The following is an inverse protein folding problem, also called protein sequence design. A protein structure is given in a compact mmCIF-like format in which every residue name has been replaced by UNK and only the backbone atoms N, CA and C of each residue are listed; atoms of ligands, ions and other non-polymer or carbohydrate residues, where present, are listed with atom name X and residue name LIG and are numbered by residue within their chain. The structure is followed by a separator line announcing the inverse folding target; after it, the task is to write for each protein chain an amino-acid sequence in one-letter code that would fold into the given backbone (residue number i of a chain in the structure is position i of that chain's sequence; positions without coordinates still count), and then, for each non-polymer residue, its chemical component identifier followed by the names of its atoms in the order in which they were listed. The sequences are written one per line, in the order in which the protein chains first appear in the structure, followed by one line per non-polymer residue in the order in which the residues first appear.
data_IF_771991520456
#
_entry.id   IF_771991520456
#
_cell.length_a   1.000
_cell.length_b   1.000
_cell.length_c   1.000
_cell.angle_alpha   90.00
_cell.angle_beta   90.00
_cell.angle_gamma   90.00
#
_symmetry.space_group_name_H-M   'P 1'
#
loop_
_entity.id
_entity.type
_entity.pdbx_description
1 polymer ?
#
# COMPACT_ATOMS: atom_id res chain seq x y z
N UNK A 1 -35.95 -36.23 -23.81
CA UNK A 1 -34.69 -36.17 -23.75
C UNK A 1 -33.71 -34.54 -24.23
N UNK A 2 -34.61 -33.38 -24.06
CA UNK A 2 -34.12 -32.22 -23.71
C UNK A 2 -33.84 -31.26 -22.34
N UNK A 3 -34.34 -32.11 -21.58
CA UNK A 3 -33.82 -30.89 -20.75
C UNK A 3 -32.23 -31.92 -19.84
N UNK A 4 -32.49 -32.72 -19.90
CA UNK A 4 -30.86 -33.16 -19.43
C UNK A 4 -29.34 -32.78 -20.40
N UNK A 5 -29.97 -32.56 -21.60
CA UNK A 5 -28.57 -32.40 -22.30
C UNK A 5 -28.68 -30.45 -22.51
N UNK A 6 -29.56 -30.05 -22.37
CA UNK A 6 -29.88 -28.31 -21.65
C UNK A 6 -29.27 -28.17 -20.60
N UNK A 7 -29.26 -28.91 -19.61
CA UNK A 7 -29.06 -28.87 -18.04
C UNK A 7 -27.27 -28.97 -18.03
N UNK A 8 -26.92 -30.32 -18.76
CA UNK A 8 -25.57 -30.31 -18.68
C UNK A 8 -24.56 -28.94 -19.82
N UNK A 9 -25.29 -28.52 -20.99
CA UNK A 9 -25.08 -27.50 -21.38
C UNK A 9 -24.84 -26.18 -20.66
N UNK A 10 -25.56 -25.84 -20.04
CA UNK A 10 -26.05 -24.65 -19.27
C UNK A 10 -24.74 -24.69 -17.73
N UNK A 11 -24.96 -26.41 -17.27
CA UNK A 11 -23.51 -26.30 -16.08
C UNK A 11 -22.26 -25.98 -17.14
N UNK A 12 -22.27 -26.46 -18.09
CA UNK A 12 -20.74 -26.49 -19.06
C UNK A 12 -20.36 -25.05 -18.92
N UNK A 13 -21.44 -24.19 -19.84
CA UNK A 13 -21.26 -22.79 -19.88
C UNK A 13 -20.67 -21.75 -18.73
N UNK A 14 -21.87 -22.35 -17.97
CA UNK A 14 -21.71 -21.78 -16.35
C UNK A 14 -20.20 -21.96 -15.39
N UNK A 15 -19.86 -22.60 -15.71
CA UNK A 15 -18.46 -23.60 -15.57
C UNK A 15 -17.42 -22.40 -16.45
N UNK A 16 -17.04 -22.84 -17.33
CA UNK A 16 -16.49 -21.46 -18.35
C UNK A 16 -16.14 -20.26 -17.79
N UNK A 17 -17.62 -19.63 -17.59
CA UNK A 17 -17.64 -18.28 -17.46
C UNK A 17 -17.27 -17.89 -16.10
N UNK A 18 -17.62 -18.77 -15.30
CA UNK A 18 -16.81 -18.74 -13.61
C UNK A 18 -15.25 -19.08 -13.90
N UNK A 19 -14.78 -19.85 -14.51
CA UNK A 19 -13.46 -20.00 -14.56
C UNK A 19 -12.60 -18.84 -15.27
N UNK A 20 -13.63 -18.66 -16.22
CA UNK A 20 -12.92 -17.50 -17.29
C UNK A 20 -12.78 -15.63 -15.85
N UNK A 21 -13.98 -16.05 -15.44
CA UNK A 21 -14.07 -14.90 -14.40
C UNK A 21 -12.93 -14.56 -13.28
N UNK A 22 -12.89 -15.64 -12.65
CA UNK A 22 -11.62 -15.90 -12.06
C UNK A 22 -10.08 -15.80 -12.18
N UNK A 23 -9.98 -16.29 -13.40
CA UNK A 23 -8.51 -16.20 -13.88
C UNK A 23 -8.38 -14.57 -14.51
N UNK A 24 -9.28 -13.57 -14.64
CA UNK A 24 -9.63 -12.47 -14.78
C UNK A 24 -8.98 -11.56 -13.43
N UNK A 25 -9.63 -11.83 -12.51
CA UNK A 25 -10.05 -11.37 -10.94
C UNK A 25 -8.19 -11.58 -10.79
N UNK A 26 -7.35 -12.71 -10.84
CA UNK A 26 -6.21 -13.01 -10.45
C UNK A 26 -5.42 -12.41 -11.12
N UNK A 27 -5.55 -11.92 -12.37
CA UNK A 27 -4.90 -11.46 -12.95
C UNK A 27 -4.71 -10.04 -12.76
N UNK A 28 -5.07 -9.54 -12.18
CA UNK A 28 -5.40 -8.03 -11.25
C UNK A 28 -5.23 -8.01 -10.03
N UNK A 29 -5.03 -8.94 -9.42
CA UNK A 29 -5.01 -9.24 -7.94
C UNK A 29 -3.45 -9.55 -7.68
N UNK A 30 -2.75 -8.91 -8.45
CA UNK A 30 -1.35 -8.89 -7.87
C UNK A 30 -0.83 -8.12 -6.47
N UNK A 31 -0.60 -8.69 -5.52
CA UNK A 31 -0.16 -7.80 -4.61
C UNK A 31 1.24 -7.39 -4.67
N UNK A 32 1.76 -6.08 -4.74
CA UNK A 32 2.78 -5.61 -4.81
C UNK A 32 3.94 -6.55 -4.34
N UNK A 33 5.03 -7.09 -4.73
CA UNK A 33 5.94 -7.87 -4.08
C UNK A 33 6.67 -7.27 -3.02
N UNK A 34 6.43 -7.73 -1.99
CA UNK A 34 6.94 -7.32 -0.93
C UNK A 34 8.73 -6.69 -1.09
N UNK A 35 8.71 -5.14 -0.68
CA UNK A 35 9.88 -4.91 -0.93
C UNK A 35 10.69 -5.32 -0.25
N UNK A 36 11.91 -5.37 -1.39
CA UNK A 36 13.02 -6.41 -0.76
C UNK A 36 13.93 -5.60 0.02
N UNK A 37 14.64 -6.27 1.02
CA UNK A 37 15.34 -5.63 2.36
C UNK A 37 16.19 -4.20 1.64
N UNK A 38 16.10 -3.41 2.60
CA UNK A 38 17.10 -2.53 2.18
C UNK A 38 15.89 -1.07 1.18
N UNK A 39 14.90 -1.41 0.40
CA UNK A 39 14.60 -0.57 -0.03
C UNK A 39 13.31 0.55 -0.28
N UNK A 40 12.68 -0.10 0.32
CA UNK A 40 11.35 1.06 0.70
C UNK A 40 10.99 0.49 1.69
N UNK A 41 11.64 1.12 3.11
CA UNK A 41 10.15 0.85 4.30
C UNK A 41 10.20 2.16 4.55
N UNK A 42 8.84 2.55 4.44
CA UNK A 42 7.84 3.49 4.48
C UNK A 42 8.36 4.01 6.50
N UNK A 43 9.19 4.94 6.32
CA UNK A 43 9.59 5.00 7.41
C UNK A 43 8.47 6.88 8.13
N UNK A 44 8.18 7.00 9.20
CA UNK A 44 6.84 7.95 9.80
C UNK A 44 7.82 8.94 10.12
N UNK A 45 8.44 9.70 9.65
CA UNK A 45 9.32 11.19 10.27
C UNK A 45 8.56 11.67 10.64
N UNK A 46 8.49 11.77 12.00
CA UNK A 46 8.12 13.10 13.16
C UNK A 46 9.18 14.59 12.81
N UNK A 47 8.82 15.83 12.39
CA UNK A 47 9.24 16.54 13.07
C UNK A 47 8.74 17.90 14.70
N UNK A 48 9.68 18.16 15.51
CA UNK A 48 8.89 18.88 16.14
C UNK A 48 9.72 20.09 16.10
N UNK A 49 9.09 21.50 16.11
CA UNK A 49 9.87 22.82 16.18
C UNK A 49 10.09 23.08 18.09
N UNK A 50 11.46 23.14 18.30
CA UNK A 50 11.55 23.64 19.51
C UNK A 50 11.00 24.68 20.56
N UNK A 51 11.15 25.70 19.24
CA UNK A 51 10.42 27.10 19.23
C UNK A 51 8.91 27.37 19.58
N UNK A 52 8.32 26.84 18.84
CA UNK A 52 6.79 27.12 18.78
C UNK A 52 6.36 25.91 19.15
N UNK A 53 6.60 24.65 18.87
CA UNK A 53 6.28 23.20 18.84
C UNK A 53 5.28 22.72 17.71
N UNK A 54 5.20 23.27 16.37
CA UNK A 54 4.73 22.85 15.54
C UNK A 54 5.35 21.71 15.24
N UNK A 55 4.22 20.52 14.85
CA UNK A 55 4.96 19.13 14.69
C UNK A 55 4.34 18.90 13.29
N UNK A 56 5.33 18.42 12.26
CA UNK A 56 5.03 17.97 11.27
C UNK A 56 5.68 15.82 10.49
N UNK A 57 4.28 15.39 9.99
CA UNK A 57 4.79 13.73 9.52
C UNK A 57 5.35 13.65 8.31
N UNK A 58 6.64 13.70 7.94
CA UNK A 58 6.93 13.28 6.44
C UNK A 58 7.14 11.77 6.74
N UNK A 59 6.28 11.62 5.98
CA UNK A 59 6.78 10.12 4.96
C UNK A 59 7.23 10.28 3.83
N UNK A 60 8.44 9.03 3.98
CA UNK A 60 9.51 9.34 2.97
C UNK A 60 9.99 7.74 2.84
N UNK A 61 9.71 7.48 1.53
CA UNK A 61 10.24 5.90 1.13
C UNK A 61 11.65 5.90 1.01
N UNK A 62 12.64 6.46 0.82
CA UNK A 62 14.20 5.70 1.01
C UNK A 62 14.99 6.34 2.40
N UNK A 63 15.70 5.09 2.60
CA UNK A 63 16.32 5.30 3.60
C UNK A 63 17.65 6.78 4.38
N UNK A 64 17.54 7.52 2.81
CA UNK A 64 18.30 8.75 3.77
C UNK A 64 17.65 9.27 4.05
N UNK A 65 18.45 9.65 5.19
CA UNK A 65 17.65 10.73 5.99
C UNK A 65 17.42 12.01 5.58
N UNK A 66 16.40 12.64 4.84
CA UNK A 66 16.13 13.98 4.73
C UNK A 66 17.04 15.21 5.59
N UNK A 67 16.98 16.41 4.86
CA UNK A 67 16.98 17.55 5.58
C UNK A 67 16.06 18.08 6.48
N UNK A 68 16.15 18.73 7.55
CA UNK A 68 15.54 18.80 7.96
C UNK A 68 14.45 19.89 7.98
N UNK A 69 13.08 19.84 7.89
CA UNK A 69 12.30 21.31 7.42
C UNK A 69 12.37 22.38 8.51
N UNK A 70 12.36 23.40 7.87
CA UNK A 70 12.36 24.93 8.60
C UNK A 70 11.22 25.58 8.77
N UNK A 71 11.40 25.99 9.99
CA UNK A 71 9.96 26.38 11.05
C UNK A 71 10.33 26.88 12.29
N UNK A 72 9.91 28.78 11.48
CA UNK A 72 10.37 29.40 12.79
C UNK A 72 12.03 29.97 13.23
N UNK A 73 12.22 29.86 11.42
CA UNK A 73 13.53 30.44 11.25
C UNK A 73 14.98 29.11 11.81
N UNK A 74 14.59 28.25 12.60
CA UNK A 74 15.53 26.86 12.84
C UNK A 74 14.89 25.72 11.80
N UNK A 75 16.01 24.79 12.36
CA UNK A 75 16.04 23.35 11.72
C UNK A 75 15.53 22.39 12.29
N UNK A 76 14.16 22.12 12.25
CA UNK A 76 13.00 21.08 13.22
C UNK A 76 13.63 20.00 13.71
N UNK A 77 13.40 19.37 14.92
CA UNK A 77 14.23 18.49 15.35
C UNK A 77 13.05 17.21 15.35
N UNK A 78 14.23 16.10 14.81
CA UNK A 78 13.38 14.58 14.48
C UNK A 78 13.15 13.81 15.40
N UNK A 79 12.05 13.41 16.00
CA UNK A 79 11.42 12.76 17.20
C UNK A 79 10.95 11.33 16.86
N UNK A 80 12.05 10.53 17.07
CA UNK A 80 10.96 9.19 17.22
C UNK A 80 11.62 8.44 18.40
N UNK A 81 10.86 7.42 18.59
CA UNK A 81 9.16 7.80 19.34
C UNK A 81 8.95 8.29 20.82
N UNK A 82 8.12 9.30 21.01
CA UNK A 82 6.65 8.73 21.16
C UNK A 82 5.55 10.21 20.57
N UNK A 83 4.12 10.21 21.02
CA UNK A 83 3.28 10.01 21.96
C UNK A 83 2.23 9.68 20.48
N UNK A 84 1.78 8.19 21.69
CA UNK A 84 0.59 7.42 21.47
C UNK A 84 -0.59 7.66 20.38
#
# INVERSE_FOLDING_TARGET
MGLFVNILIAAAMAFVVWRLGIFVLRSIAHPPEPPGEGQLRKVDLRYRCSICGAEVKMVQASEDLPEPPRHCMEDMDLVAPPFE
#
